data_IF_273645109702
#
_entry.id   IF_273645109702
#
_cell.length_a   1.000
_cell.length_b   1.000
_cell.length_c   1.000
_cell.angle_alpha   90.00
_cell.angle_beta   90.00
_cell.angle_gamma   90.00
#
_symmetry.space_group_name_H-M   'P 1'
#
loop_
_entity.id
_entity.type
_entity.pdbx_description
1 polymer ?
#
# COMPACT_ATOMS: atom_id res chain seq x y z
N UNK A 1 17.59 -3.21 5.61
CA UNK A 1 16.45 -2.41 5.78
C UNK A 1 15.73 -1.64 7.13
N UNK A 2 15.74 -0.79 6.81
CA UNK A 2 15.61 -0.40 8.65
C UNK A 2 14.48 -0.03 9.04
N UNK A 3 14.06 -0.51 10.65
CA UNK A 3 13.02 -0.58 11.62
C UNK A 3 12.18 0.44 11.19
N UNK A 4 12.36 1.94 10.86
CA UNK A 4 11.72 3.34 10.10
C UNK A 4 10.81 2.41 8.82
N UNK A 5 11.78 1.97 8.11
CA UNK A 5 10.63 1.60 6.29
C UNK A 5 10.08 0.74 6.57
N UNK A 6 10.12 -0.11 7.45
CA UNK A 6 9.35 -1.49 8.03
C UNK A 6 7.68 -1.00 8.52
N UNK A 7 8.25 0.31 9.59
CA UNK A 7 6.71 0.66 10.19
C UNK A 7 6.06 1.31 8.97
N UNK A 8 6.78 2.11 8.19
CA UNK A 8 6.03 2.73 6.99
C UNK A 8 5.29 1.69 6.17
N UNK A 9 5.90 1.07 5.75
CA UNK A 9 5.41 -0.34 5.05
C UNK A 9 4.16 -0.78 5.55
N UNK A 10 4.18 -1.26 6.92
CA UNK A 10 2.56 -1.75 7.67
C UNK A 10 2.35 -0.59 7.60
N UNK A 11 2.36 0.47 8.21
CA UNK A 11 1.40 1.60 8.42
C UNK A 11 0.48 1.68 6.64
N UNK A 12 1.55 1.67 5.35
CA UNK A 12 0.94 1.37 4.19
C UNK A 12 -0.30 0.40 4.15
N UNK A 13 0.43 -0.83 4.42
CA UNK A 13 -0.62 -2.03 4.35
C UNK A 13 -1.75 -1.48 4.73
N UNK A 14 -1.70 -1.27 6.31
CA UNK A 14 -3.31 -0.60 6.82
C UNK A 14 -4.07 0.19 6.06
N UNK A 15 -3.04 1.52 5.45
CA UNK A 15 -3.92 2.27 5.22
C UNK A 15 -5.07 1.68 3.60
N UNK A 16 -3.67 1.02 2.63
CA UNK A 16 -4.56 -0.09 1.66
C UNK A 16 -5.39 -1.12 1.98
N UNK A 17 -5.49 -1.26 3.17
CA UNK A 17 -6.87 -2.47 3.78
C UNK A 17 -7.89 -1.69 4.05
N UNK A 18 -7.74 -0.71 4.80
CA UNK A 18 -8.69 0.35 5.20
C UNK A 18 -9.70 1.11 3.87
N UNK A 19 -8.77 1.40 2.75
CA UNK A 19 -9.51 1.48 1.27
C UNK A 19 -9.96 0.39 0.89
N UNK A 20 -9.56 -0.99 1.04
CA UNK A 20 -9.98 -2.29 0.20
C UNK A 20 -11.93 -2.46 1.14
N UNK A 21 -11.46 -1.66 2.37
CA UNK A 21 -12.91 -2.40 3.54
C UNK A 21 -13.70 -1.09 3.07
N UNK A 22 -13.51 0.08 2.94
CA UNK A 22 -14.39 0.80 2.22
C UNK A 22 -14.99 0.77 0.64
N UNK A 23 -14.06 0.68 0.00
CA UNK A 23 -14.59 0.10 -1.60
C UNK A 23 -15.63 -1.31 -1.14
N UNK A 24 -15.26 -2.29 -0.72
CA UNK A 24 -16.04 -3.17 -0.35
C UNK A 24 -17.22 -2.76 0.36
N UNK A 25 -17.14 -2.02 1.15
CA UNK A 25 -19.01 -1.00 1.72
C UNK A 25 -19.65 -0.99 0.69
N UNK A 26 -18.94 0.28 0.19
CA UNK A 26 -20.01 0.79 -0.81
C UNK A 26 -20.38 -0.13 -2.05
N UNK A 27 -19.16 -1.38 -2.20
CA UNK A 27 -19.74 -2.62 -3.31
C UNK A 27 -20.97 -2.99 -2.54
N UNK A 28 -21.26 -3.23 -1.47
CA UNK A 28 -22.19 -3.68 -0.43
C UNK A 28 -22.72 -2.68 -0.37
N UNK A 29 -23.01 -1.52 -0.04
CA UNK A 29 -24.13 -0.76 -0.03
C UNK A 29 -24.89 0.04 -1.72
N UNK A 30 -23.92 -0.37 -2.59
CA UNK A 30 -24.30 -0.43 -3.76
C UNK A 30 -25.10 -1.82 -4.64
N UNK A 31 -25.33 -2.75 -4.15
CA UNK A 31 -25.70 -4.09 -4.26
C UNK A 31 -27.45 -4.31 -3.25
N UNK A 32 -26.88 -3.60 -2.36
CA UNK A 32 -27.91 -3.31 -1.36
C UNK A 32 -29.42 -2.42 -1.74
N UNK A 33 -28.99 -0.96 -2.50
CA UNK A 33 -29.52 -0.41 -3.27
C UNK A 33 -30.17 -0.66 -4.65
N UNK A 34 -29.55 -2.12 -5.73
CA UNK A 34 -29.96 -2.20 -6.53
C UNK A 34 -31.17 -3.64 -6.25
N UNK A 35 -30.70 -5.01 -5.26
CA UNK A 35 -31.09 -5.53 -5.18
C UNK A 35 -31.57 -6.07 -3.62
N UNK A 36 -31.88 -5.12 -2.95
CA UNK A 36 -31.83 -5.23 -1.59
C UNK A 36 -30.92 -6.57 -0.61
N UNK A 37 -29.98 -6.94 -1.01
CA UNK A 37 -29.47 -7.56 -0.46
C UNK A 37 -27.84 -6.83 -0.15
N UNK A 38 -27.48 -6.96 0.79
CA UNK A 38 -25.89 -6.30 1.60
C UNK A 38 -25.04 -8.04 1.47
N UNK A 39 -24.40 -7.17 -0.19
CA UNK A 39 -23.56 -8.57 -0.47
C UNK A 39 -22.60 -7.08 -1.09
N UNK A 40 -21.28 -7.77 -1.14
CA UNK A 40 -20.07 -7.26 -2.23
C UNK A 40 -19.75 -8.13 -3.68
N UNK A 41 -20.35 -9.22 -3.71
CA UNK A 41 -20.75 -9.66 -5.19
C UNK A 41 -19.44 -10.19 -5.36
N UNK A 42 -19.18 -10.15 -6.80
CA UNK A 42 -17.82 -10.21 -7.42
C UNK A 42 -16.95 -8.42 -7.12
N UNK A 43 -17.57 -8.05 -6.95
CA UNK A 43 -16.87 -6.60 -6.93
C UNK A 43 -15.79 -6.74 -5.34
N UNK A 44 -16.02 -7.23 -4.37
CA UNK A 44 -14.67 -7.27 -3.47
C UNK A 44 -13.55 -7.59 -4.40
N UNK A 45 -13.25 -8.35 -5.52
CA UNK A 45 -12.43 -9.02 -6.72
C UNK A 45 -11.63 -7.30 -6.81
N UNK A 46 -12.62 -6.30 -7.50
CA UNK A 46 -12.16 -5.32 -8.00
C UNK A 46 -11.13 -4.56 -6.53
N UNK A 47 -11.60 -4.53 -5.92
CA UNK A 47 -11.66 -3.76 -4.48
C UNK A 47 -10.23 -4.41 -3.86
N UNK A 48 -10.03 -5.84 -3.96
CA UNK A 48 -7.93 -6.47 -3.88
C UNK A 48 -7.36 -6.09 -5.20
N UNK A 49 -7.88 -6.18 -6.23
CA UNK A 49 -6.64 -5.61 -7.24
C UNK A 49 -6.32 -3.96 -6.94
N UNK A 50 -7.27 -2.91 -6.99
CA UNK A 50 -6.99 -1.69 -6.72
C UNK A 50 -6.33 -1.78 -5.53
N UNK A 51 -6.72 -2.10 -4.07
CA UNK A 51 -5.79 -1.99 -2.73
C UNK A 51 -4.81 -2.77 -3.02
N UNK A 52 -4.58 -4.21 -3.61
CA UNK A 52 -3.31 -4.61 -3.37
C UNK A 52 -2.30 -4.38 -4.50
N UNK A 53 -2.41 -3.43 -5.71
CA UNK A 53 -2.30 -3.14 -6.63
C UNK A 53 -1.16 -2.13 -6.31
N UNK A 54 -1.81 -1.15 -5.61
CA UNK A 54 -1.18 -0.07 -4.63
C UNK A 54 -0.29 -0.17 -3.77
N UNK A 55 -0.95 -1.22 -2.59
CA UNK A 55 0.28 -1.86 -1.88
C UNK A 55 1.35 -2.10 -2.77
N UNK A 56 1.47 -2.92 -3.19
CA UNK A 56 2.59 -3.37 -4.02
C UNK A 56 3.16 -2.40 -4.99
N UNK A 57 2.74 -1.15 -5.32
CA UNK A 57 3.52 -0.15 -6.25
C UNK A 57 4.18 0.66 -4.94
N UNK A 58 3.74 0.98 -3.57
CA UNK A 58 3.90 1.85 -2.32
C UNK A 58 4.98 1.00 -2.00
N UNK A 59 5.29 -0.50 -1.67
CA UNK A 59 6.05 -1.16 -1.53
C UNK A 59 7.50 -0.63 -1.99
N UNK A 60 7.34 -0.87 -3.40
CA UNK A 60 8.38 -1.05 -4.22
C UNK A 60 8.76 0.24 -4.60
N UNK A 61 7.96 1.44 -4.43
CA UNK A 61 8.91 2.59 -4.66
C UNK A 61 9.52 3.05 -2.81
N UNK A 62 9.06 2.57 -1.66
CA UNK A 62 9.59 2.53 -0.85
C UNK A 62 11.11 1.71 -0.35
N UNK A 63 11.40 0.49 -1.30
CA UNK A 63 12.66 -0.30 -1.23
C UNK A 63 13.09 0.39 -2.28
N UNK A 64 12.85 1.38 -3.21
CA UNK A 64 14.02 1.93 -4.39
C UNK A 64 14.46 3.02 -3.83
N UNK A 65 13.68 3.95 -3.26
CA UNK A 65 13.88 5.23 -2.17
C UNK A 65 15.29 4.95 -1.05
N UNK A 66 14.91 3.37 -0.48
CA UNK A 66 15.69 3.03 0.46
C UNK A 66 17.08 2.87 0.19
N UNK A 67 17.28 2.11 -1.17
CA UNK A 67 18.50 1.71 -1.87
C UNK A 67 19.33 2.99 -2.16
N UNK A 68 18.48 3.95 -2.76
CA UNK A 68 19.28 5.19 -3.02
C UNK A 68 19.05 6.14 -2.39
N UNK A 69 18.84 6.20 -0.89
CA UNK A 69 19.70 6.94 0.60
C UNK A 69 20.83 6.14 1.21
N UNK A 70 21.38 4.67 0.64
CA UNK A 70 21.72 4.05 1.01
C UNK A 70 23.38 4.52 0.39
N UNK A 71 23.06 4.43 -0.83
CA UNK A 71 23.53 4.84 -1.79
C UNK A 71 24.80 6.20 -1.70
N UNK A 72 22.94 7.31 -1.26
CA UNK A 72 24.27 8.38 -1.30
C UNK A 72 24.97 8.59 0.09
N UNK A 73 24.51 7.74 1.06
CA UNK A 73 24.61 7.84 2.50
C UNK A 73 26.40 7.21 2.39
N UNK A 74 26.95 6.12 1.65
CA UNK A 74 27.88 5.37 1.48
C UNK A 74 29.15 6.19 0.93
N UNK A 75 28.53 7.51 -0.22
CA UNK A 75 29.76 8.40 -0.98
C UNK A 75 29.80 9.65 0.34
N UNK A 76 28.85 10.29 0.95
CA UNK A 76 29.28 10.63 1.48
C UNK A 76 29.87 10.80 2.74
N UNK A 77 30.58 9.54 3.06
CA UNK A 77 31.20 8.59 4.27
C UNK A 77 32.60 8.33 3.61
N UNK A 78 32.48 8.29 2.45
CA UNK A 78 33.58 8.19 1.61
C UNK A 78 34.92 9.35 1.29
N UNK A 79 33.89 10.64 0.87
CA UNK A 79 33.87 11.92 0.93
C UNK A 79 34.85 12.71 2.69
N UNK A 80 34.49 12.21 3.38
CA UNK A 80 34.90 11.96 4.82
C UNK A 80 36.38 11.45 5.26
N UNK A 81 36.61 10.61 4.37
CA UNK A 81 37.46 9.95 5.00
C UNK A 81 39.16 10.26 4.43
N UNK A 82 38.52 10.72 3.21
CA UNK A 82 39.52 11.28 2.01
C UNK A 82 40.09 13.45 2.58
#
# INVERSE_FOLDING_TARGET
>A
MTPRTKRAIVNDGVKCFFEFCILCGLFAMYGWAEKGIFTCGAGWLAAVFVAGGSFILLVRFRIQEDRQLQKRALRMQRYKEE
#
